data_IF_463219688135
#
_entry.id   IF_463219688135
#
_cell.length_a   1.000
_cell.length_b   1.000
_cell.length_c   1.000
_cell.angle_alpha   90.00
_cell.angle_beta   90.00
_cell.angle_gamma   90.00
#
_symmetry.space_group_name_H-M   'P 1'
#
loop_
_entity.id
_entity.type
_entity.pdbx_description
1 polymer ?
#
# COMPACT_ATOMS: atom_id res chain seq x y z
N UNK A 1 -60.24 55.78 45.58
CA UNK A 1 -59.54 54.52 45.82
C UNK A 1 -59.89 54.09 44.59
N UNK A 2 -59.05 53.11 44.01
CA UNK A 2 -58.31 52.97 42.76
C UNK A 2 -58.26 51.61 42.21
N UNK A 3 -58.48 50.74 41.25
CA UNK A 3 -57.73 49.52 40.96
C UNK A 3 -58.59 48.30 41.01
N UNK A 4 -59.01 47.78 39.97
CA UNK A 4 -58.68 47.22 38.47
C UNK A 4 -59.03 45.47 39.25
N UNK A 5 -59.86 45.56 37.97
CA UNK A 5 -60.47 43.59 38.36
C UNK A 5 -59.64 43.24 36.81
N UNK A 6 -59.08 42.31 37.63
CA UNK A 6 -57.77 41.11 37.15
C UNK A 6 -58.21 40.10 36.23
N UNK A 7 -58.84 39.82 35.14
CA UNK A 7 -58.98 38.93 34.55
C UNK A 7 -57.89 37.65 34.35
N UNK A 8 -58.09 36.30 35.23
CA UNK A 8 -57.16 35.46 34.58
C UNK A 8 -57.57 34.61 33.61
N UNK A 9 -56.88 34.67 33.05
CA UNK A 9 -56.97 33.41 31.70
C UNK A 9 -56.12 32.39 31.71
N UNK A 10 -56.83 31.23 32.27
CA UNK A 10 -55.61 29.73 32.11
C UNK A 10 -55.03 29.42 30.82
N UNK A 11 -54.39 29.58 30.26
CA UNK A 11 -53.87 29.05 29.13
C UNK A 11 -53.36 27.42 29.11
N UNK A 12 -53.63 26.18 28.65
CA UNK A 12 -53.59 25.17 28.29
C UNK A 12 -52.29 25.37 27.83
N UNK A 13 -50.79 24.80 28.17
CA UNK A 13 -49.82 24.79 27.30
C UNK A 13 -49.63 23.10 27.38
N UNK A 14 -50.04 22.81 25.84
CA UNK A 14 -49.66 21.24 25.37
C UNK A 14 -48.13 20.97 25.04
N UNK A 15 -47.81 20.72 26.36
CA UNK A 15 -46.21 20.40 26.34
C UNK A 15 -45.99 18.79 25.20
N UNK A 16 -45.82 18.87 24.40
CA UNK A 16 -45.44 17.67 23.09
C UNK A 16 -44.13 17.48 23.40
N UNK A 17 -43.80 16.58 24.59
CA UNK A 17 -42.74 15.53 24.66
C UNK A 17 -42.32 15.06 23.52
N UNK A 18 -41.25 15.42 22.50
CA UNK A 18 -40.85 14.56 21.68
C UNK A 18 -39.68 14.22 22.18
N UNK A 19 -40.03 12.57 23.04
CA UNK A 19 -38.92 11.69 23.04
C UNK A 19 -38.35 11.43 22.06
N UNK A 20 -37.27 12.36 21.85
CA UNK A 20 -35.59 11.33 20.76
C UNK A 20 -35.14 10.50 21.62
N UNK A 21 -35.15 9.13 21.26
CA UNK A 21 -34.65 8.13 21.66
C UNK A 21 -33.18 8.55 21.04
N UNK A 22 -32.12 8.53 22.23
CA UNK A 22 -31.00 8.69 21.43
C UNK A 22 -30.47 7.75 20.55
N UNK A 23 -30.46 7.91 19.09
CA UNK A 23 -30.33 7.08 18.15
C UNK A 23 -28.55 7.17 18.06
N UNK A 24 -28.80 5.85 19.07
CA UNK A 24 -26.90 5.70 18.98
C UNK A 24 -26.76 4.48 17.63
N UNK A 25 -26.34 5.79 16.59
CA UNK A 25 -25.68 6.17 15.46
C UNK A 25 -24.16 6.03 15.78
N UNK A 26 -24.13 4.86 16.30
CA UNK A 26 -22.61 4.43 15.73
C UNK A 26 -22.07 5.16 14.91
N UNK A 27 -21.56 6.46 15.80
CA UNK A 27 -20.65 7.13 14.71
C UNK A 27 -19.81 6.68 13.71
N UNK A 28 -20.29 6.60 12.26
CA UNK A 28 -19.75 6.29 11.36
C UNK A 28 -17.63 6.20 12.15
N UNK A 29 -17.34 4.68 12.25
CA UNK A 29 -16.18 4.44 12.37
C UNK A 29 -15.20 4.56 10.94
N UNK A 30 -14.33 5.51 11.06
CA UNK A 30 -13.02 5.86 10.35
C UNK A 30 -13.00 3.96 9.51
N UNK A 31 -13.22 3.89 8.41
CA UNK A 31 -12.80 2.57 7.61
C UNK A 31 -11.66 2.42 7.60
N UNK A 32 -10.57 1.27 8.62
CA UNK A 32 -9.49 1.16 8.17
C UNK A 32 -9.21 1.45 6.92
N UNK A 33 -9.29 0.22 6.11
CA UNK A 33 -8.96 0.43 4.86
C UNK A 33 -8.50 1.79 3.78
N UNK A 34 -9.55 2.43 4.39
CA UNK A 34 -9.57 3.86 3.34
C UNK A 34 -8.54 5.07 4.21
N UNK A 35 -7.77 4.55 5.10
CA UNK A 35 -7.01 5.21 5.71
C UNK A 35 -5.22 5.07 5.24
N UNK A 36 -4.83 6.48 4.44
CA UNK A 36 -3.92 6.48 3.77
C UNK A 36 -2.35 5.19 4.69
N UNK A 37 -1.52 4.57 4.32
CA UNK A 37 -0.89 3.75 5.00
C UNK A 37 0.45 4.77 4.84
N UNK A 38 1.13 4.63 5.96
CA UNK A 38 2.31 5.74 6.37
C UNK A 38 3.31 5.60 4.98
N UNK A 39 3.68 4.52 4.44
CA UNK A 39 5.02 3.90 3.66
C UNK A 39 6.24 4.58 4.37
N UNK A 40 5.94 5.11 5.66
CA UNK A 40 8.05 4.87 5.98
C UNK A 40 8.22 4.31 7.01
N UNK A 41 9.41 3.40 7.40
CA UNK A 41 9.33 2.89 9.20
C UNK A 41 9.59 3.87 10.17
N UNK A 42 8.83 3.61 11.48
CA UNK A 42 9.47 4.35 12.65
C UNK A 42 10.53 3.77 13.46
N UNK A 43 11.43 4.00 13.49
CA UNK A 43 13.23 4.62 14.12
C UNK A 43 14.15 4.34 13.42
N UNK A 44 13.82 4.49 12.21
CA UNK A 44 15.28 4.46 11.24
C UNK A 44 16.14 5.60 11.12
N UNK A 45 17.58 4.78 11.33
CA UNK A 45 18.73 5.70 12.19
C UNK A 45 18.80 6.55 13.15
N UNK A 46 18.38 6.06 14.44
CA UNK A 46 18.49 6.65 15.47
C UNK A 46 19.68 7.56 15.96
N UNK A 47 19.74 9.05 15.66
CA UNK A 47 21.08 9.69 16.65
C UNK A 47 20.89 9.48 18.44
N UNK A 48 21.53 9.51 18.74
CA UNK A 48 21.49 9.84 19.99
C UNK A 48 21.03 10.83 20.95
N UNK A 49 20.40 12.20 20.06
CA UNK A 49 19.72 13.03 20.29
C UNK A 49 18.60 12.61 20.36
N UNK A 50 17.69 11.23 20.13
CA UNK A 50 16.44 10.79 19.84
C UNK A 50 15.65 11.27 18.45
N UNK A 51 16.60 12.28 17.65
CA UNK A 51 15.93 11.89 15.54
C UNK A 51 16.41 10.49 14.89
N UNK A 52 15.45 10.76 14.24
CA UNK A 52 15.21 9.52 12.98
C UNK A 52 15.40 10.23 11.89
N UNK A 53 15.58 9.48 10.93
CA UNK A 53 15.65 10.32 9.71
C UNK A 53 14.19 9.71 8.78
N UNK A 54 13.91 10.60 8.56
CA UNK A 54 12.43 10.90 7.75
C UNK A 54 12.69 10.54 6.09
N UNK A 55 11.62 10.91 5.46
CA UNK A 55 11.41 11.28 3.88
C UNK A 55 12.59 12.44 3.39
N UNK A 56 13.49 12.42 2.63
CA UNK A 56 13.96 13.13 2.10
C UNK A 56 13.17 14.14 1.19
N UNK A 57 13.77 15.32 1.51
CA UNK A 57 13.21 16.51 1.05
C UNK A 57 13.24 16.54 -0.61
N UNK A 58 12.45 17.39 -1.44
CA UNK A 58 12.89 17.84 -2.73
C UNK A 58 14.72 17.77 -3.41
N UNK A 59 15.32 18.66 -1.86
CA UNK A 59 17.02 18.99 -2.21
C UNK A 59 17.78 17.64 -1.83
N UNK A 60 17.18 16.80 -1.90
CA UNK A 60 17.85 15.37 -1.62
C UNK A 60 18.33 15.42 -0.22
N UNK A 61 18.24 16.11 0.32
CA UNK A 61 18.16 15.83 2.20
C UNK A 61 17.59 15.16 2.98
N UNK A 62 17.89 14.03 3.77
CA UNK A 62 17.28 13.18 4.72
C UNK A 62 16.53 14.21 5.67
N UNK A 63 15.42 14.55 6.00
CA UNK A 63 14.73 15.58 7.09
C UNK A 63 14.71 14.34 8.33
N UNK A 64 15.12 15.31 9.03
CA UNK A 64 15.21 14.66 11.10
C UNK A 64 14.00 14.65 11.45
N UNK A 65 13.40 13.50 12.52
CA UNK A 65 12.04 13.41 12.90
C UNK A 65 12.30 13.01 14.09
N UNK A 66 11.57 13.10 14.91
CA UNK A 66 11.11 12.33 16.37
C UNK A 66 11.42 10.80 16.03
N UNK A 67 11.97 9.87 16.66
CA UNK A 67 12.13 8.59 16.67
C UNK A 67 10.68 8.27 16.88
N UNK A 68 10.01 8.59 17.58
CA UNK A 68 8.40 7.95 17.83
C UNK A 68 7.38 8.04 16.63
N UNK A 69 8.09 8.65 15.38
CA UNK A 69 7.67 8.99 14.16
C UNK A 69 8.18 7.72 13.33
N UNK A 70 6.95 7.30 12.54
CA UNK A 70 5.72 7.54 12.72
C UNK A 70 5.04 6.60 13.39
N UNK A 71 3.88 7.19 14.38
CA UNK A 71 3.33 6.75 15.37
C UNK A 71 2.61 5.32 15.13
N UNK A 72 2.52 4.57 16.23
CA UNK A 72 1.89 3.23 16.00
C UNK A 72 0.74 3.63 15.61
N UNK A 73 0.54 2.22 13.83
CA UNK A 73 -1.08 2.79 13.52
C UNK A 73 -2.29 2.51 13.90
N UNK A 74 -2.40 1.92 15.06
CA UNK A 74 -3.86 1.50 15.97
C UNK A 74 -3.99 3.19 16.34
N UNK A 75 -3.07 3.56 17.21
CA UNK A 75 -2.94 5.16 17.21
C UNK A 75 -3.70 5.89 17.16
N UNK A 76 -2.76 5.94 15.60
CA UNK A 76 -2.96 7.00 14.97
C UNK A 76 -4.69 6.91 14.52
N UNK A 77 -4.91 5.64 13.65
CA UNK A 77 -6.80 5.52 13.48
C UNK A 77 -7.15 6.08 14.61
N UNK A 78 -7.64 5.67 15.61
CA UNK A 78 -8.51 6.09 16.93
C UNK A 78 -7.90 7.61 17.36
N UNK A 79 -7.08 8.19 16.80
CA UNK A 79 -7.24 9.32 16.58
C UNK A 79 -7.53 10.03 15.53
N UNK A 80 -7.52 9.71 14.59
CA UNK A 80 -8.44 9.99 12.96
C UNK A 80 -9.60 9.19 13.41
N UNK A 81 -10.58 8.59 13.72
CA UNK A 81 -11.83 8.62 14.64
C UNK A 81 -12.36 9.60 15.52
N UNK A 82 -11.58 9.96 16.23
CA UNK A 82 -11.89 11.28 17.54
C UNK A 82 -11.69 11.94 16.74
N UNK A 83 -11.04 12.51 15.65
CA UNK A 83 -11.26 13.80 15.12
C UNK A 83 -12.02 13.98 14.15
N UNK A 84 -12.36 12.80 12.95
CA UNK A 84 -13.54 12.40 12.20
C UNK A 84 -15.59 12.85 13.33
N UNK A 85 -15.19 11.98 14.19
CA UNK A 85 -16.40 12.04 15.08
C UNK A 85 -16.58 13.50 16.03
N UNK A 86 -16.09 14.33 15.82
CA UNK A 86 -15.81 15.52 16.76
C UNK A 86 -15.88 16.59 14.96
N UNK A 87 -16.11 16.45 13.90
CA UNK A 87 -15.94 16.76 12.49
C UNK A 87 -14.25 17.72 12.59
N UNK A 88 -13.70 18.08 13.33
CA UNK A 88 -12.28 18.82 13.80
C UNK A 88 -11.39 18.22 14.54
N UNK A 89 -10.11 18.35 14.23
CA UNK A 89 -8.79 17.48 15.24
C UNK A 89 -9.31 18.38 16.78
N UNK A 90 -9.26 17.09 17.61
CA UNK A 90 -9.46 17.37 18.49
C UNK A 90 -8.34 18.10 20.08
N UNK A 91 -7.28 17.59 19.45
CA UNK A 91 -6.11 18.72 20.18
C UNK A 91 -6.30 19.84 19.12
N UNK A 92 -6.57 20.50 18.23
CA UNK A 92 -6.40 21.87 17.68
C UNK A 92 -8.21 22.29 17.07
N UNK A 93 -8.84 22.03 17.65
CA UNK A 93 -10.07 22.10 17.38
C UNK A 93 -10.73 23.77 16.41
N UNK A 94 -9.57 24.05 16.26
CA UNK A 94 -9.77 25.29 15.13
C UNK A 94 -9.44 24.44 13.99
N UNK A 95 -9.28 23.28 13.29
CA UNK A 95 -8.94 22.98 12.22
C UNK A 95 -9.48 21.72 12.07
N UNK A 96 -10.55 22.32 11.09
CA UNK A 96 -11.96 21.20 10.96
C UNK A 96 -11.46 20.06 10.24
N UNK A 97 -11.76 18.64 10.30
CA UNK A 97 -11.75 17.47 9.45
C UNK A 97 -13.17 16.86 8.97
N UNK A 98 -12.79 16.46 8.05
CA UNK A 98 -13.81 15.62 6.88
C UNK A 98 -13.34 13.93 6.35
N UNK A 99 -13.47 13.54 6.83
CA UNK A 99 -13.21 11.78 5.89
C UNK A 99 -14.71 11.02 5.25
N UNK A 100 -14.32 11.40 3.77
CA UNK A 100 -15.54 11.16 2.86
C UNK A 100 -15.16 9.75 2.61
N UNK A 101 -16.15 8.92 2.41
CA UNK A 101 -16.02 7.54 2.00
C UNK A 101 -15.98 6.80 0.45
N UNK A 102 -16.20 7.56 -0.68
CA UNK A 102 -16.48 8.04 -1.88
C UNK A 102 -15.13 7.97 -2.80
N UNK A 103 -14.78 7.47 -3.57
CA UNK A 103 -13.64 7.31 -4.42
C UNK A 103 -13.35 8.66 -5.13
N UNK A 104 -13.76 9.75 -5.02
CA UNK A 104 -13.15 10.82 -5.66
C UNK A 104 -11.95 11.65 -5.83
N UNK A 105 -11.71 12.35 -6.76
CA UNK A 105 -10.33 12.62 -6.40
C UNK A 105 -9.93 13.60 -4.91
N UNK A 106 -11.29 14.22 -4.95
CA UNK A 106 -11.28 15.18 -4.09
C UNK A 106 -11.93 14.30 -2.61
N UNK A 107 -12.23 13.29 -2.32
CA UNK A 107 -12.60 12.59 -1.64
C UNK A 107 -11.27 11.82 -0.64
N UNK A 108 -10.38 11.35 -1.90
CA UNK A 108 -8.95 10.47 -1.69
C UNK A 108 -8.00 12.31 -1.18
N UNK A 109 -8.43 13.34 -1.68
CA UNK A 109 -7.35 14.28 -1.02
C UNK A 109 -8.23 14.68 0.42
N UNK A 110 -9.06 14.73 0.50
CA UNK A 110 -10.18 14.85 1.91
C UNK A 110 -9.49 14.04 3.24
N UNK A 111 -9.45 12.82 2.40
CA UNK A 111 -8.95 11.82 3.76
C UNK A 111 -7.26 11.77 3.92
N UNK A 112 -6.85 12.29 2.51
CA UNK A 112 -5.14 12.90 2.95
C UNK A 112 -4.72 13.16 3.71
N UNK A 113 -5.51 14.73 4.03
CA UNK A 113 -5.61 16.17 4.55
C UNK A 113 -5.66 16.09 6.03
N UNK A 114 -7.14 14.78 6.41
CA UNK A 114 -7.16 14.32 7.22
C UNK A 114 -6.50 13.48 8.26
N UNK A 115 -5.50 12.82 7.25
CA UNK A 115 -4.45 12.24 8.10
C UNK A 115 -3.47 12.70 8.31
N UNK A 116 -2.94 13.78 7.49
CA UNK A 116 -1.98 14.76 7.88
C UNK A 116 -2.55 15.68 8.84
N UNK A 117 -3.52 16.33 8.84
CA UNK A 117 -3.75 16.99 10.00
C UNK A 117 -3.79 16.28 11.60
N UNK A 118 -4.15 14.98 10.94
CA UNK A 118 -4.34 13.95 12.51
C UNK A 118 -2.62 14.39 12.95
N UNK A 119 -2.08 13.71 11.88
CA UNK A 119 -0.79 13.54 12.27
C UNK A 119 0.15 14.28 12.94
N UNK A 120 -0.03 15.73 12.55
CA UNK A 120 0.26 16.68 12.95
C UNK A 120 -0.39 17.29 14.48
N UNK A 121 -1.36 16.60 15.01
CA UNK A 121 -2.12 17.22 15.97
C UNK A 121 -2.48 16.25 16.77
N UNK A 122 -1.49 15.41 17.03
CA UNK A 122 -2.04 14.33 17.66
C UNK A 122 -1.61 14.23 19.14
N UNK A 123 -0.61 14.77 19.49
CA UNK A 123 -0.56 15.52 20.92
C UNK A 123 -0.60 17.34 21.53
N UNK A 124 -1.45 17.73 20.18
CA UNK A 124 -1.36 19.19 20.84
C UNK A 124 -1.61 20.11 19.62
N UNK A 125 -1.73 21.73 19.40
CA UNK A 125 -1.38 22.18 18.12
C UNK A 125 0.10 22.07 17.87
N UNK A 126 -0.44 21.41 16.74
CA UNK A 126 1.27 21.28 15.99
C UNK A 126 2.32 20.24 16.40
N UNK A 127 1.85 19.89 17.64
CA UNK A 127 2.98 18.81 18.45
C UNK A 127 2.30 17.16 17.87
N UNK A 128 2.64 16.69 17.24
CA UNK A 128 2.92 15.45 16.89
C UNK A 128 3.85 15.03 15.78
N UNK A 129 3.37 13.91 14.95
CA UNK A 129 4.44 14.27 13.81
C UNK A 129 4.45 14.72 12.49
N UNK A 130 6.20 15.21 12.17
CA UNK A 130 5.74 15.97 10.94
C UNK A 130 5.39 15.36 9.80
N UNK A 131 5.19 15.71 8.69
CA UNK A 131 4.42 15.19 7.37
C UNK A 131 5.84 14.32 6.57
N UNK A 132 7.07 14.86 7.24
CA UNK A 132 8.35 13.81 6.51
C UNK A 132 8.40 12.51 7.25
N UNK A 133 7.46 12.15 8.51
CA UNK A 133 7.64 10.86 8.60
C UNK A 133 7.06 9.59 8.15
N UNK A 134 5.68 10.20 6.98
CA UNK A 134 5.09 9.80 6.53
C UNK A 134 5.58 9.65 4.63
N UNK A 135 4.84 9.27 3.65
CA UNK A 135 4.71 9.66 2.62
C UNK A 135 3.62 10.35 1.92
N UNK A 136 2.58 11.22 3.09
CA UNK A 136 1.64 11.01 2.42
C UNK A 136 1.61 12.69 1.77
N UNK A 137 2.43 13.17 1.68
CA UNK A 137 2.83 14.05 0.81
C UNK A 137 2.91 13.86 -0.38
N UNK A 138 3.86 13.00 -1.22
CA UNK A 138 3.82 11.57 -2.29
C UNK A 138 2.67 10.97 -2.14
N UNK A 139 1.23 10.72 -1.89
CA UNK A 139 0.37 10.13 -2.03
C UNK A 139 -0.26 11.14 -2.36
N UNK A 140 -0.94 12.69 -1.66
CA UNK A 140 -1.29 13.23 -2.00
C UNK A 140 -0.67 14.02 -3.49
N UNK A 141 0.00 14.37 -3.53
CA UNK A 141 0.82 14.42 -5.06
C UNK A 141 0.23 13.52 -6.27
N UNK A 142 0.49 12.07 -5.86
CA UNK A 142 0.41 11.24 -6.85
C UNK A 142 -1.61 10.99 -7.44
N UNK A 143 -2.29 11.29 -5.80
CA UNK A 143 -3.73 11.68 -6.02
C UNK A 143 -3.93 12.78 -7.07
N UNK A 144 -3.33 14.13 -6.66
CA UNK A 144 -3.10 15.19 -8.10
C UNK A 144 -2.71 15.01 -8.98
N UNK A 145 -1.79 14.10 -9.24
CA UNK A 145 -1.63 14.11 -10.75
C UNK A 145 -2.42 12.59 -10.88
N UNK A 146 -3.18 11.81 -10.48
CA UNK A 146 -4.21 11.17 -11.15
C UNK A 146 -3.00 9.72 -11.37
N UNK A 147 -2.76 9.27 -10.93
CA UNK A 147 -1.68 8.45 -10.57
C UNK A 147 -1.94 7.56 -9.55
N UNK A 148 -2.93 7.76 -8.29
CA UNK A 148 -3.01 6.51 -7.74
C UNK A 148 -4.26 5.61 -8.32
N UNK A 149 -3.83 4.59 -8.49
CA UNK A 149 -4.20 3.32 -8.92
C UNK A 149 -5.87 3.08 -7.29
N UNK A 150 -6.73 2.65 -8.40
CA UNK A 150 -8.12 2.92 -7.84
C UNK A 150 -7.79 1.70 -6.66
N UNK A 151 -8.13 1.77 -5.20
CA UNK A 151 -7.97 1.41 -4.31
C UNK A 151 -8.79 -0.52 -4.57
N UNK A 152 -8.24 -1.44 -4.41
CA UNK A 152 -9.39 -2.61 -5.28
C UNK A 152 -10.16 -2.64 -3.87
N UNK A 153 -11.18 -3.16 -3.89
CA UNK A 153 -12.48 -3.22 -3.21
C UNK A 153 -12.24 -4.51 -2.03
N UNK A 154 -11.58 -3.72 -0.58
CA UNK A 154 -11.47 -4.89 0.09
C UNK A 154 -11.87 -6.42 0.33
N UNK A 155 -11.33 -7.06 0.39
CA UNK A 155 -11.70 -8.69 0.32
C UNK A 155 -12.79 -8.71 1.79
N UNK A 156 -14.24 -9.23 1.59
CA UNK A 156 -15.06 -9.29 2.58
C UNK A 156 -14.60 -10.12 3.16
N UNK A 157 -14.54 -10.39 4.67
CA UNK A 157 -13.54 -11.55 5.34
C UNK A 157 -15.19 -12.17 5.45
N UNK A 158 -14.91 -13.81 5.10
CA UNK A 158 -16.35 -14.55 5.49
C UNK A 158 -16.32 -14.92 6.85
N UNK A 159 -17.79 -14.81 7.27
CA UNK A 159 -18.21 -15.37 8.45
C UNK A 159 -17.73 -16.94 8.80
N UNK A 160 -17.69 -16.78 10.14
CA UNK A 160 -16.70 -18.17 10.54
C UNK A 160 -17.88 -19.19 10.18
N UNK A 161 -17.50 -20.32 9.94
CA UNK A 161 -17.88 -21.38 9.60
C UNK A 161 -17.85 -22.44 10.78
N UNK A 162 -19.09 -23.33 10.88
CA UNK A 162 -19.41 -23.99 12.37
C UNK A 162 -17.98 -25.04 12.14
N UNK A 163 -17.64 -24.91 13.29
CA UNK A 163 -16.62 -26.12 13.98
C UNK A 163 -17.10 -27.72 13.49
N UNK A 164 -16.24 -28.29 12.62
CA UNK A 164 -16.58 -29.76 12.28
C UNK A 164 -16.10 -30.68 13.74
N UNK A 165 -17.01 -31.62 13.22
CA UNK A 165 -17.07 -33.12 14.22
C UNK A 165 -15.85 -33.74 14.00
N UNK A 166 -15.00 -34.43 15.07
CA UNK A 166 -13.74 -35.23 15.25
C UNK A 166 -14.26 -36.54 14.23
N UNK A 167 -13.23 -37.16 13.00
CA UNK A 167 -13.28 -37.88 12.09
C UNK A 167 -12.22 -38.89 12.52
N UNK A 168 -12.68 -40.32 12.53
CA UNK A 168 -11.60 -41.32 12.87
C UNK A 168 -10.44 -41.55 11.96
N UNK A 169 -8.95 -41.14 12.35
CA UNK A 169 -7.92 -41.18 11.61
C UNK A 169 -7.56 -42.83 10.63
N UNK A 170 -6.78 -42.05 9.85
CA UNK A 170 -6.80 -43.53 8.47
C UNK A 170 -4.99 -43.93 9.31
N UNK A 171 -5.20 -45.15 8.50
CA UNK A 171 -3.33 -45.60 8.81
C UNK A 171 -2.13 -45.28 7.70
N UNK A 172 -0.88 -45.12 8.15
CA UNK A 172 0.19 -44.05 7.24
C UNK A 172 -0.04 -45.09 5.84
N UNK A 173 0.35 -44.00 4.98
CA UNK A 173 0.46 -44.50 3.42
C UNK A 173 2.32 -44.04 3.69
N UNK A 174 2.77 -44.17 2.58
CA UNK A 174 4.14 -44.33 2.33
C UNK A 174 4.28 -42.94 1.83
N UNK A 175 5.74 -42.42 2.18
CA UNK A 175 5.90 -40.90 2.21
C UNK A 175 6.04 -40.66 0.85
N UNK A 176 5.47 -39.76 -0.12
CA UNK A 176 5.85 -39.16 -1.61
C UNK A 176 7.04 -38.42 -1.26
N UNK A 177 7.76 -38.15 -2.04
CA UNK A 177 8.80 -37.45 -1.85
C UNK A 177 8.51 -35.69 -2.32
N UNK A 178 9.45 -35.05 -2.29
CA UNK A 178 9.10 -33.68 -1.61
C UNK A 178 8.72 -32.81 -3.12
N UNK A 179 7.73 -32.68 -3.74
CA UNK A 179 6.93 -31.60 -4.77
C UNK A 179 7.25 -30.31 -4.15
N UNK A 180 8.07 -29.17 -5.22
CA UNK A 180 7.98 -28.01 -5.00
C UNK A 180 7.09 -27.42 -4.00
N UNK A 181 6.65 -26.87 -3.13
CA UNK A 181 5.75 -26.03 -2.65
C UNK A 181 6.07 -25.03 -2.58
N UNK A 182 4.81 -24.09 -3.66
CA UNK A 182 4.70 -22.97 -3.83
C UNK A 182 4.36 -22.83 -5.45
N UNK A 183 3.26 -22.76 -5.61
CA UNK A 183 2.67 -22.61 -7.56
C UNK A 183 3.17 -21.02 -8.23
N UNK A 184 4.54 -20.72 -8.45
CA UNK A 184 4.78 -19.64 -9.14
C UNK A 184 5.41 -20.17 -10.37
N UNK A 185 4.92 -19.68 -11.22
CA UNK A 185 5.52 -19.57 -12.26
C UNK A 185 7.09 -18.99 -12.55
N UNK A 186 8.05 -19.77 -12.77
CA UNK A 186 10.01 -19.12 -12.48
C UNK A 186 9.84 -18.38 -13.88
N UNK A 187 9.07 -18.17 -14.75
CA UNK A 187 8.99 -17.65 -15.81
C UNK A 187 8.48 -15.94 -15.81
N UNK A 188 7.83 -15.95 -14.93
CA UNK A 188 6.96 -15.02 -14.30
C UNK A 188 7.68 -13.99 -12.96
N UNK A 189 8.98 -14.51 -12.74
CA UNK A 189 9.49 -13.62 -11.64
C UNK A 189 10.83 -13.30 -12.60
N UNK A 190 10.81 -11.82 -12.05
CA UNK A 190 11.50 -10.31 -12.81
C UNK A 190 13.49 -11.05 -13.02
N UNK A 191 13.76 -10.86 -14.09
CA UNK A 191 15.44 -11.13 -13.93
C UNK A 191 15.98 -10.18 -13.05
N UNK A 192 17.20 -10.55 -12.21
CA UNK A 192 17.87 -9.05 -11.27
C UNK A 192 18.41 -8.05 -12.63
N UNK A 193 18.76 -8.58 -13.63
CA UNK A 193 19.51 -7.47 -14.77
C UNK A 193 20.67 -6.92 -13.92
N UNK A 194 21.40 -7.53 -13.19
CA UNK A 194 22.60 -7.60 -12.56
C UNK A 194 23.37 -8.66 -12.15
N UNK A 195 24.70 -8.32 -12.17
CA UNK A 195 25.87 -9.49 -11.77
C UNK A 195 25.93 -9.30 -10.15
N UNK A 196 25.95 -10.62 -9.71
CA UNK A 196 26.53 -10.46 -8.22
C UNK A 196 27.70 -10.25 -8.20
N UNK A 197 28.58 -9.99 -7.06
CA UNK A 197 29.96 -10.07 -7.05
C UNK A 197 30.98 -9.37 -7.97
N UNK A 198 30.30 -8.12 -8.70
CA UNK A 198 31.30 -7.36 -9.65
C UNK A 198 31.83 -6.36 -8.70
N UNK A 199 33.58 -5.93 -8.85
CA UNK A 199 33.99 -5.41 -8.80
C UNK A 199 34.69 -5.02 -7.06
N UNK A 200 34.82 -6.53 -6.32
CA UNK A 200 34.71 -6.23 -5.07
C UNK A 200 35.65 -5.61 -4.50
N UNK A 201 35.26 -4.92 -3.81
CA UNK A 201 36.54 -3.76 -2.89
C UNK A 201 37.42 -4.62 -1.42
N UNK A 202 37.41 -5.98 -1.49
CA UNK A 202 37.85 -6.51 -0.54
C UNK A 202 37.23 -6.64 1.11
N UNK A 203 36.25 -5.18 1.13
CA UNK A 203 35.79 -4.95 2.87
C UNK A 203 34.01 -5.50 2.38
N UNK A 204 33.48 -6.86 1.73
CA UNK A 204 32.44 -6.87 1.21
C UNK A 204 31.39 -6.34 0.42
N UNK A 205 31.96 -5.41 -0.12
CA UNK A 205 30.73 -4.52 -1.16
C UNK A 205 31.04 -4.39 -2.51
N UNK A 206 30.49 -4.93 -3.38
CA UNK A 206 30.25 -4.93 -4.60
C UNK A 206 30.07 -3.87 -5.40
N UNK A 207 30.44 -3.60 -6.89
CA UNK A 207 29.39 -2.77 -7.56
C UNK A 207 28.05 -3.00 -7.87
N UNK A 208 27.03 -2.38 -7.50
CA UNK A 208 25.28 -2.54 -7.83
C UNK A 208 25.26 -1.20 -9.37
N UNK A 209 23.78 -1.10 -9.04
CA UNK A 209 23.53 -0.49 -10.10
C UNK A 209 23.48 1.22 -10.00
N UNK A 210 23.41 2.01 -11.04
CA UNK A 210 23.91 3.25 -10.71
C UNK A 210 22.82 3.89 -10.19
N UNK A 211 22.76 5.10 -9.67
CA UNK A 211 21.65 5.94 -9.19
C UNK A 211 21.30 6.32 -10.22
N UNK A 212 20.44 7.57 -9.79
CA UNK A 212 19.78 8.87 -11.05
C UNK A 212 21.10 9.62 -11.35
N UNK A 213 21.96 10.15 -10.20
CA UNK A 213 23.55 10.91 -10.53
C UNK A 213 24.23 9.79 -11.43
N UNK A 214 23.93 8.77 -11.57
CA UNK A 214 25.01 8.11 -12.22
C UNK A 214 26.19 7.67 -11.49
N UNK A 215 26.24 7.57 -9.95
CA UNK A 215 26.82 7.18 -9.31
C UNK A 215 27.12 5.32 -8.73
N UNK A 216 27.92 4.76 -8.69
CA UNK A 216 27.73 3.34 -8.76
C UNK A 216 27.44 3.29 -7.12
N UNK A 217 26.18 2.74 -6.73
CA UNK A 217 25.66 2.37 -5.39
C UNK A 217 26.62 0.98 -4.87
N UNK A 218 26.90 1.24 -3.70
CA UNK A 218 27.90 -0.01 -3.27
C UNK A 218 26.71 -0.84 -2.67
N UNK A 219 26.98 -2.14 -2.62
CA UNK A 219 26.59 -3.09 -2.10
C UNK A 219 26.93 -4.61 -1.59
N UNK A 220 26.27 -5.27 -0.44
CA UNK A 220 27.04 -6.36 -0.31
C UNK A 220 27.38 -7.39 -1.64
N UNK A 221 28.64 -8.07 -1.62
CA UNK A 221 28.84 -8.99 -2.76
C UNK A 221 27.58 -10.07 -3.03
N UNK A 222 27.07 -10.84 -1.48
CA UNK A 222 26.26 -11.63 -1.86
C UNK A 222 25.09 -11.24 -2.70
N UNK A 223 24.85 -9.97 -2.95
CA UNK A 223 23.46 -9.54 -3.73
C UNK A 223 23.82 -9.21 -5.31
N UNK A 224 22.94 -9.37 -6.05
CA UNK A 224 21.93 -10.27 -5.66
C UNK A 224 22.47 -11.76 -5.60
N UNK A 225 21.40 -12.20 -5.03
CA UNK A 225 20.76 -13.33 -4.41
C UNK A 225 21.15 -14.62 -5.58
N UNK A 226 21.59 -15.56 -5.22
CA UNK A 226 21.39 -17.32 -6.39
C UNK A 226 19.82 -17.10 -6.64
N UNK A 227 19.63 -17.03 -7.83
CA UNK A 227 18.14 -16.86 -8.71
C UNK A 227 17.36 -18.19 -8.33
N UNK A 228 17.45 -19.36 -8.04
CA UNK A 228 16.60 -20.55 -7.84
C UNK A 228 16.13 -20.30 -6.39
N UNK A 229 17.23 -19.83 -5.66
CA UNK A 229 17.07 -19.80 -3.88
C UNK A 229 15.86 -18.42 -3.71
N UNK A 230 16.17 -17.59 -4.47
CA UNK A 230 15.16 -16.03 -5.08
C UNK A 230 13.75 -17.12 -5.27
N UNK A 231 13.84 -17.17 -6.78
CA UNK A 231 12.47 -17.90 -6.63
C UNK A 231 11.88 -18.93 -5.42
N UNK A 232 12.33 -19.31 -4.69
CA UNK A 232 11.64 -20.24 -3.61
C UNK A 232 11.20 -19.25 -2.58
N UNK A 233 11.76 -18.03 -2.36
CA UNK A 233 11.40 -17.36 -1.11
C UNK A 233 10.02 -16.60 -1.68
N UNK A 234 9.84 -16.03 -3.54
CA UNK A 234 8.95 -15.87 -4.03
C UNK A 234 7.75 -16.51 -3.89
N UNK A 235 8.22 -18.01 -3.91
CA UNK A 235 6.87 -19.19 -4.02
C UNK A 235 6.50 -19.55 -2.94
N UNK A 236 7.37 -18.92 -1.81
CA UNK A 236 6.22 -19.36 -0.07
C UNK A 236 5.01 -18.35 -0.04
N UNK A 237 4.53 -17.57 -0.99
CA UNK A 237 3.92 -16.67 -0.95
C UNK A 237 3.47 -15.84 0.15
N UNK A 238 4.90 -15.38 0.74
CA UNK A 238 4.72 -14.53 1.87
C UNK A 238 6.65 -14.28 1.89
N UNK A 239 6.70 -13.55 2.46
CA UNK A 239 8.17 -13.49 2.51
C UNK A 239 8.47 -14.02 3.69
N UNK A 240 9.62 -15.45 3.39
CA UNK A 240 9.90 -16.58 4.61
C UNK A 240 10.33 -15.63 5.61
N UNK A 241 11.03 -15.02 5.93
CA UNK A 241 11.91 -14.05 6.87
C UNK A 241 11.47 -13.00 7.18
N UNK A 242 10.31 -12.38 7.14
CA UNK A 242 9.03 -12.03 7.15
C UNK A 242 7.66 -11.68 6.92
N UNK A 243 7.35 -13.08 7.60
CA UNK A 243 5.90 -13.63 7.42
C UNK A 243 4.44 -12.14 7.57
N UNK A 244 5.08 -11.36 8.47
CA UNK A 244 4.28 -10.29 8.22
C UNK A 244 3.66 -9.41 6.88
N UNK A 245 4.27 -9.22 5.84
CA UNK A 245 4.55 -8.75 4.88
C UNK A 245 3.80 -10.12 3.80
N UNK A 246 2.90 -9.94 3.66
CA UNK A 246 1.95 -10.37 2.26
C UNK A 246 2.77 -10.16 0.91
N UNK A 247 2.83 -10.85 -0.10
CA UNK A 247 3.49 -10.82 -0.98
C UNK A 247 1.85 -11.41 -2.29
N UNK A 248 1.47 -10.54 -3.61
CA UNK A 248 1.05 -11.29 -4.37
C UNK A 248 1.54 -11.06 -5.68
N UNK A 249 1.68 -12.61 -6.25
CA UNK A 249 2.07 -12.81 -7.43
C UNK A 249 1.16 -13.50 -8.59
N UNK A 250 0.09 -12.28 -9.12
CA UNK A 250 -0.80 -12.58 -10.24
C UNK A 250 -0.20 -13.47 -11.38
N UNK A 251 -0.75 -13.60 -12.35
CA UNK A 251 -0.24 -14.91 -13.23
C UNK A 251 -0.62 -13.85 -14.46
N UNK A 252 -1.52 -13.29 -14.70
CA UNK A 252 -1.78 -12.80 -15.84
C UNK A 252 -0.68 -11.72 -16.31
N UNK A 253 -0.96 -11.17 -17.65
CA UNK A 253 0.12 -9.83 -18.19
C UNK A 253 -0.49 -8.55 -17.88
N UNK A 254 -1.65 -7.96 -17.10
CA UNK A 254 -2.08 -6.88 -16.86
C UNK A 254 -0.48 -6.13 -16.38
N UNK A 255 -0.67 -4.56 -16.62
CA UNK A 255 0.46 -3.49 -16.16
C UNK A 255 0.11 -3.83 -14.62
N UNK A 256 -1.04 -4.06 -14.23
CA UNK A 256 -0.98 -4.44 -12.82
C UNK A 256 -0.34 -5.27 -12.04
N UNK A 257 -0.72 -6.60 -12.63
CA UNK A 257 -0.16 -7.82 -12.13
C UNK A 257 1.41 -7.62 -12.55
N UNK A 258 1.70 -7.18 -13.99
CA UNK A 258 3.18 -7.07 -13.66
C UNK A 258 3.72 -5.98 -12.66
N UNK A 259 3.10 -4.98 -12.57
CA UNK A 259 3.68 -4.20 -11.22
C UNK A 259 3.61 -4.77 -9.96
N UNK A 260 2.59 -6.00 -9.74
CA UNK A 260 2.55 -6.69 -8.37
C UNK A 260 3.14 -7.61 -8.40
N UNK A 261 3.84 -8.31 -9.10
CA UNK A 261 4.86 -8.96 -9.57
C UNK A 261 5.88 -8.64 -8.51
N UNK A 262 6.71 -7.46 -9.92
CA UNK A 262 7.82 -6.28 -9.37
C UNK A 262 8.41 -5.88 -7.66
N UNK A 263 6.99 -5.56 -7.28
CA UNK A 263 6.58 -5.52 -5.96
C UNK A 263 6.99 -6.27 -5.12
N UNK A 264 6.44 -7.49 -5.33
CA UNK A 264 6.43 -9.01 -4.41
C UNK A 264 8.38 -9.35 -4.57
N UNK A 265 8.97 -8.59 -5.84
CA UNK A 265 9.93 -9.14 -6.17
C UNK A 265 11.00 -7.90 -5.57
N UNK A 266 10.89 -7.36 -5.15
CA UNK A 266 11.29 -6.11 -4.70
C UNK A 266 11.78 -6.09 -2.99
N UNK A 267 9.89 -6.51 -2.54
CA UNK A 267 10.13 -6.62 -1.22
C UNK A 267 10.99 -8.25 -0.70
N UNK A 268 10.64 -9.30 -1.60
CA UNK A 268 11.42 -10.09 -1.18
C UNK A 268 12.39 -9.96 -1.00
N UNK A 269 12.99 -9.56 -2.00
CA UNK A 269 14.57 -9.12 -2.08
C UNK A 269 14.89 -8.15 -0.90
N UNK A 270 14.14 -7.29 -0.71
CA UNK A 270 14.45 -6.33 0.83
C UNK A 270 14.77 -7.50 1.92
N UNK A 271 14.20 -8.58 2.61
CA UNK A 271 13.83 -8.84 3.50
C UNK A 271 13.62 -10.60 3.67
N UNK A 272 15.26 -10.79 2.89
CA UNK A 272 16.28 -12.15 2.44
C UNK A 272 16.52 -12.73 3.15
N UNK A 273 16.81 -12.19 4.92
CA UNK A 273 17.50 -12.23 5.59
C UNK A 273 16.91 -12.10 7.03
N UNK A 274 15.64 -11.57 7.08
CA UNK A 274 14.87 -10.56 8.07
C UNK A 274 14.54 -9.29 7.70
N UNK A 275 13.25 -9.14 8.97
CA UNK A 275 12.85 -7.89 8.33
C UNK A 275 13.83 -6.49 8.03
N UNK A 276 13.84 -6.58 6.90
CA UNK A 276 14.63 -5.23 6.44
C UNK A 276 16.07 -5.54 6.14
N UNK A 277 16.78 -6.45 6.66
CA UNK A 277 17.46 -7.25 5.88
C UNK A 277 17.87 -8.15 5.16
N UNK A 278 18.11 -7.60 3.62
CA UNK A 278 18.35 -8.41 2.54
C UNK A 278 19.32 -7.49 1.40
N UNK A 279 18.76 -7.78 0.22
CA UNK A 279 19.67 -6.96 -1.06
C UNK A 279 19.24 -5.29 -1.03
N UNK A 280 19.65 -4.77 -1.48
CA UNK A 280 19.57 -3.50 -1.82
C UNK A 280 19.13 -3.51 -2.58
N UNK A 281 17.08 -2.58 -3.64
CA UNK A 281 17.37 -2.66 -4.98
C UNK A 281 17.96 -2.39 -5.99
N UNK A 282 19.57 -1.64 -5.58
CA UNK A 282 20.13 -1.57 -6.34
C UNK A 282 21.23 -2.68 -6.72
N UNK A 283 20.90 -3.77 -6.30
CA UNK A 283 21.39 -4.90 -6.38
C UNK A 283 20.58 -5.69 -7.82
N UNK A 284 20.08 -4.83 -8.18
CA UNK A 284 19.05 -5.68 -9.23
C UNK A 284 18.92 -4.15 -10.32
N UNK A 285 17.83 -4.42 -11.52
CA UNK A 285 17.23 -3.59 -12.16
C UNK A 285 16.10 -3.38 -11.96
N UNK A 286 15.00 -3.98 -10.97
CA UNK A 286 14.19 -4.05 -10.50
C UNK A 286 13.11 -2.82 -10.21
N UNK A 287 13.81 -1.41 -10.06
CA UNK A 287 13.16 -0.34 -10.01
C UNK A 287 13.10 0.40 -11.75
N UNK A 288 14.04 -0.01 -12.15
CA UNK A 288 13.83 0.40 -13.91
C UNK A 288 12.94 -0.58 -14.49
N UNK A 289 12.93 -1.65 -14.51
CA UNK A 289 12.04 -2.67 -14.82
C UNK A 289 10.60 -2.17 -14.56
N UNK A 290 10.54 -1.71 -13.16
CA UNK A 290 9.24 -1.40 -12.54
C UNK A 290 8.27 0.09 -13.58
N UNK A 291 9.89 1.08 -12.90
CA UNK A 291 9.47 2.07 -14.22
C UNK A 291 8.89 1.66 -15.49
N UNK A 292 9.52 0.46 -16.47
CA UNK A 292 9.35 0.81 -17.87
C UNK A 292 7.78 -0.07 -18.33
N UNK A 293 7.59 -1.05 -16.98
CA UNK A 293 5.94 -0.66 -17.00
C UNK A 293 4.86 -0.26 -16.64
N UNK A 294 5.39 0.94 -15.49
CA UNK A 294 4.86 2.28 -15.53
C UNK A 294 4.61 2.89 -16.66
N UNK A 295 5.40 3.36 -17.57
CA UNK A 295 5.59 3.85 -19.05
C UNK A 295 4.89 3.24 -19.85
N UNK A 296 4.78 1.82 -20.09
CA UNK A 296 4.60 1.13 -21.09
C UNK A 296 2.87 1.19 -21.13
N UNK A 297 2.35 1.08 -22.13
CA UNK A 297 0.83 0.71 -22.96
C UNK A 297 0.56 -0.36 -21.87
N UNK A 298 -1.01 0.26 -21.45
CA UNK A 298 -1.76 -1.11 -20.74
C UNK A 298 -2.20 -1.77 -21.86
N UNK A 299 -1.45 -3.32 -21.52
CA UNK A 299 -1.67 -4.21 -22.63
C UNK A 299 -3.19 -4.94 -21.84
N UNK A 300 -4.35 -4.28 -21.33
CA UNK A 300 -5.39 -4.69 -20.31
C UNK A 300 -6.51 -4.70 -21.28
N UNK A 301 -6.53 -4.30 -22.44
CA UNK A 301 -7.22 -4.89 -23.80
C UNK A 301 -7.01 -5.72 -24.49
N UNK A 302 -7.86 -7.37 -24.09
CA UNK A 302 -7.84 -8.30 -24.84
C UNK A 302 -8.45 -7.72 -26.39
N UNK A 303 -6.76 -8.14 -27.04
CA UNK A 303 -6.72 -7.40 -27.89
C UNK A 303 -7.87 -8.33 -29.07
N UNK A 304 -8.68 -8.15 -29.68
CA UNK A 304 -9.50 -8.06 -30.94
C UNK A 304 -8.98 -9.94 -31.72
N UNK A 305 -9.71 -10.69 -31.64
CA UNK A 305 -9.52 -11.45 -32.36
C UNK A 305 -8.97 -11.55 -33.76
N UNK A 306 -7.90 -12.11 -34.05
CA UNK A 306 -7.30 -11.46 -35.52
C UNK A 306 -8.34 -11.60 -36.30
N UNK A 307 -8.77 -10.80 -36.71
CA UNK A 307 -9.76 -11.03 -38.24
C UNK A 307 -9.50 -12.29 -38.86
N UNK A 308 -10.90 -12.81 -39.21
CA UNK A 308 -10.82 -14.26 -39.93
C UNK A 308 -10.15 -14.02 -41.32
N UNK A 309 -9.13 -14.82 -41.45
CA UNK A 309 -8.12 -14.76 -42.74
C UNK A 309 -9.20 -15.12 -44.03
N UNK A 310 -9.40 -13.99 -44.42
CA UNK A 310 -10.25 -14.13 -45.82
C UNK A 310 -10.01 -15.47 -46.77
N UNK A 311 -11.13 -16.07 -47.23
CA UNK A 311 -10.51 -17.23 -47.96
C UNK A 311 -9.78 -16.67 -48.88
N UNK A 312 -9.00 -18.00 -49.48
CA UNK A 312 -7.82 -17.31 -50.63
C UNK A 312 -8.83 -17.04 -51.83
N UNK A 313 -8.76 -15.57 -52.90
CA UNK A 313 -9.60 -15.27 -54.08
C UNK A 313 -8.80 -16.34 -54.63
N UNK A 314 -9.80 -17.30 -55.64
CA UNK A 314 -9.90 -18.04 -56.82
C UNK A 314 -8.68 -17.25 -57.62
N UNK A 315 -8.09 -18.29 -58.22
CA UNK A 315 -6.45 -18.12 -58.55
C UNK A 315 -7.05 -17.66 -60.45
N UNK A 316 -6.17 -16.49 -60.63
CA UNK A 316 -6.44 -15.86 -62.21
C UNK A 316 -6.09 -16.88 -63.41
N UNK A 317 -6.80 -17.12 -63.99
CA UNK A 317 -6.94 -18.40 -65.49
C UNK A 317 -6.14 -17.35 -66.20
N UNK A 318 -4.78 -18.86 -66.82
CA UNK A 318 -4.16 -18.41 -67.48
C UNK A 318 -4.48 -17.44 -69.13
N UNK A 319 -3.70 -16.85 -69.20
CA UNK A 319 -3.94 -16.14 -70.46
C UNK A 319 -3.32 -16.55 -71.70
N UNK A 320 -3.45 -16.76 -72.65
CA UNK A 320 -3.53 -17.07 -74.08
C UNK A 320 -2.21 -16.71 -74.57
N UNK A 321 -1.20 -18.11 -74.72
CA UNK A 321 0.18 -17.07 -75.36
C UNK A 321 -0.04 -17.27 -77.17
N UNK A 322 0.65 -16.13 -77.29
CA UNK A 322 0.97 -15.71 -78.40
C UNK A 322 2.27 -16.59 -79.15
#
# INVERSE_FOLDING_TARGET
>A
MKSIATFLALGLSLVVSVSAAPIDLKRRAVDPALVPEFGHPAGLNPTATGDCDGITNAAGQVVKIPCFCPPNRNEFIASLDANVAAGRVVNNPGVSVSFPTDNSKESKLARMQAALVTLQNMRGPGVGCPAASTTFLAQQRAIQDGTDAPAAPAPQQPAPAPAPAPVPAPAPAPAPAPAPAGGVDPALVPEFGHQAGLNPTGTGDCDGIRNAAGQIVKIPCACPPDRNAFIGNVAAGRVVNNPGVSVSFPTDNSKASKLARMQAAIVTLQNLRGPGVGCPAASTTFLAQQKAIQDGPDDGAAAPAPPATPAPAPAPAPAPAP
#
